data_IF_750469262072
#
_entry.id   IF_750469262072
#
_cell.length_a   1.000
_cell.length_b   1.000
_cell.length_c   1.000
_cell.angle_alpha   90.00
_cell.angle_beta   90.00
_cell.angle_gamma   90.00
#
_symmetry.space_group_name_H-M   'P 1'
#
loop_
_entity.id
_entity.type
_entity.pdbx_description
1 polymer ?
#
# COMPACT_ATOMS: atom_id res chain seq x y z
N UNK A 1 -3.21 30.79 -1.41
CA UNK A 1 -3.09 30.40 -0.08
C UNK A 1 -3.87 31.70 0.98
N UNK A 2 -5.24 30.52 1.20
CA UNK A 2 -6.04 31.24 2.31
C UNK A 2 -5.45 30.99 3.49
N UNK A 3 -5.57 31.93 4.46
CA UNK A 3 -5.29 31.95 5.20
C UNK A 3 -6.66 31.79 6.31
N UNK A 4 -6.20 30.23 6.89
CA UNK A 4 -6.90 29.98 7.99
C UNK A 4 -6.16 30.72 9.18
N UNK A 5 -6.36 31.69 10.47
CA UNK A 5 -5.53 31.69 11.40
C UNK A 5 -3.87 31.67 11.78
N UNK A 6 -2.96 31.95 10.61
CA UNK A 6 -1.89 31.59 10.36
C UNK A 6 -1.46 30.28 10.81
N UNK A 7 -2.20 29.29 10.77
CA UNK A 7 -1.65 28.19 10.95
C UNK A 7 -1.41 27.86 8.99
N UNK A 8 -0.16 27.38 8.51
CA UNK A 8 0.31 26.42 7.85
C UNK A 8 0.27 24.95 7.70
N UNK A 9 -0.70 24.57 7.06
CA UNK A 9 -0.70 22.82 7.00
C UNK A 9 -0.42 21.96 6.00
N UNK A 10 0.75 21.76 5.97
CA UNK A 10 1.44 20.97 5.07
C UNK A 10 0.99 19.54 4.80
N UNK A 11 0.21 19.50 3.88
CA UNK A 11 -0.18 18.40 3.44
C UNK A 11 0.60 17.76 2.59
N UNK A 12 0.47 16.15 2.93
CA UNK A 12 1.20 15.29 2.33
C UNK A 12 0.82 14.91 0.73
N UNK A 13 1.47 15.65 0.28
CA UNK A 13 1.24 15.86 -1.12
C UNK A 13 1.87 14.93 -2.07
N UNK A 14 3.65 14.60 -1.85
CA UNK A 14 4.10 13.92 -2.73
C UNK A 14 3.80 12.54 -2.01
N UNK A 15 4.07 11.48 -3.10
CA UNK A 15 4.64 10.36 -2.59
C UNK A 15 5.41 9.70 -1.52
N UNK A 16 6.35 10.44 -1.43
CA UNK A 16 7.90 10.49 -0.04
C UNK A 16 7.10 11.09 0.64
N UNK A 17 6.27 12.17 0.98
CA UNK A 17 5.65 12.91 2.11
C UNK A 17 4.74 12.22 2.87
N UNK A 18 3.55 10.97 1.50
CA UNK A 18 2.54 10.62 2.47
C UNK A 18 3.36 9.38 2.98
N UNK A 19 4.20 8.55 2.50
CA UNK A 19 5.22 7.24 2.60
C UNK A 19 5.30 7.87 4.20
N UNK A 20 6.33 8.90 4.57
CA UNK A 20 6.99 9.07 5.62
C UNK A 20 6.06 9.21 6.80
N UNK A 21 4.91 9.98 6.66
CA UNK A 21 3.31 10.49 7.29
C UNK A 21 3.05 9.06 7.17
N UNK A 22 2.68 8.18 6.83
CA UNK A 22 1.94 6.69 6.92
C UNK A 22 2.71 5.83 7.87
N UNK A 23 4.20 5.82 7.62
CA UNK A 23 5.31 5.16 8.15
C UNK A 23 5.41 5.74 10.00
N UNK A 24 5.06 6.89 9.59
CA UNK A 24 5.66 7.94 11.61
C UNK A 24 4.44 7.68 11.88
N UNK A 25 3.26 7.62 10.99
CA UNK A 25 1.65 7.35 12.13
C UNK A 25 1.83 5.78 12.63
N UNK A 26 2.49 4.81 11.33
CA UNK A 26 2.02 3.49 12.58
C UNK A 26 3.13 3.28 13.21
N UNK A 27 4.40 3.48 12.88
CA UNK A 27 5.24 3.79 14.24
C UNK A 27 4.88 4.25 15.54
N UNK A 28 3.98 5.31 15.47
CA UNK A 28 3.61 5.98 16.39
C UNK A 28 2.50 5.00 17.59
N UNK A 29 1.32 4.54 16.80
CA UNK A 29 0.41 3.34 17.48
C UNK A 29 0.75 2.36 18.18
N UNK A 30 -0.31 2.10 19.22
CA UNK A 30 -0.11 0.89 19.73
C UNK A 30 -0.23 -0.59 19.14
N UNK A 31 -1.86 0.12 18.48
CA UNK A 31 -2.67 -0.93 17.36
C UNK A 31 -2.52 -0.89 16.20
N UNK A 32 -3.54 -1.55 15.63
CA UNK A 32 -3.30 -2.02 14.05
C UNK A 32 -4.67 -1.89 13.68
N UNK A 33 -4.88 -1.07 12.78
CA UNK A 33 -6.25 -0.22 12.38
C UNK A 33 -6.47 -1.15 11.01
N UNK A 34 -8.20 -1.19 10.30
CA UNK A 34 -8.67 -1.45 8.78
C UNK A 34 -7.91 0.27 8.03
N UNK A 35 -8.18 1.00 8.47
CA UNK A 35 -7.90 2.46 7.90
C UNK A 35 -6.17 2.24 7.08
N UNK A 36 -5.49 1.61 8.15
CA UNK A 36 -4.24 1.44 7.81
C UNK A 36 -3.73 1.43 6.87
N UNK A 37 -4.71 -0.14 6.03
CA UNK A 37 -4.44 -0.87 5.03
C UNK A 37 -5.03 0.09 3.36
N UNK A 38 -5.67 1.07 3.89
CA UNK A 38 -6.44 2.34 3.15
C UNK A 38 -5.02 3.23 2.76
N UNK A 39 -4.88 3.57 3.58
CA UNK A 39 -3.66 4.87 3.80
C UNK A 39 -2.13 3.60 3.03
N UNK A 40 -2.02 2.62 3.60
CA UNK A 40 -0.53 2.01 2.94
C UNK A 40 -1.07 2.07 1.42
N UNK A 41 -1.99 1.56 0.66
CA UNK A 41 -2.74 1.37 -0.55
C UNK A 41 -2.32 2.90 -1.39
N UNK A 42 -2.76 3.74 -0.95
CA UNK A 42 -2.68 4.97 -1.65
C UNK A 42 -1.19 5.53 -1.39
N UNK A 43 -0.50 4.88 -0.47
CA UNK A 43 1.07 5.07 -0.87
C UNK A 43 1.50 4.48 -1.97
N UNK A 44 1.67 2.72 -1.99
CA UNK A 44 2.12 2.26 -2.75
C UNK A 44 1.33 2.86 -4.17
N UNK A 45 0.12 3.41 -4.14
CA UNK A 45 -0.92 3.77 -5.33
C UNK A 45 0.39 4.94 -6.03
N UNK A 46 0.98 5.94 -5.11
CA UNK A 46 1.66 6.93 -5.30
C UNK A 46 3.17 6.77 -5.80
N UNK A 47 3.35 6.05 -5.64
CA UNK A 47 5.06 5.35 -5.94
C UNK A 47 4.69 4.76 -7.62
N UNK A 48 3.86 4.05 -7.55
CA UNK A 48 3.80 2.98 -8.98
C UNK A 48 3.12 3.23 -9.90
N UNK A 49 1.50 4.04 -9.38
CA UNK A 49 0.65 4.00 -10.92
C UNK A 49 0.32 5.08 -11.22
N UNK A 50 0.01 5.30 -12.44
CA UNK A 50 -0.51 6.47 -12.90
C UNK A 50 -1.98 6.75 -12.89
N UNK A 51 -2.59 7.97 -12.85
CA UNK A 51 -4.17 8.11 -13.16
C UNK A 51 -4.60 6.85 -14.26
N UNK A 52 -5.25 6.24 -13.24
CA UNK A 52 -6.55 5.30 -14.23
C UNK A 52 -5.97 3.84 -14.82
N UNK A 53 -4.34 3.88 -14.24
CA UNK A 53 -3.82 2.37 -14.21
C UNK A 53 -4.63 1.15 -13.54
N UNK A 54 -4.65 0.06 -13.89
CA UNK A 54 -4.92 -1.35 -13.43
C UNK A 54 -4.41 -1.62 -11.90
N UNK A 55 -4.85 -1.30 -10.88
CA UNK A 55 -4.02 -1.38 -9.65
C UNK A 55 -3.20 -2.72 -9.45
N UNK A 56 -3.74 -3.84 -9.19
CA UNK A 56 -3.31 -5.06 -9.00
C UNK A 56 -2.09 -5.22 -10.30
N UNK A 57 -2.39 -4.91 -11.46
CA UNK A 57 -1.94 -5.17 -12.80
C UNK A 57 -0.66 -4.61 -12.91
N UNK A 58 -0.87 -2.95 -12.40
CA UNK A 58 0.31 -2.12 -12.57
C UNK A 58 1.16 -2.40 -11.48
N UNK A 59 0.94 -2.89 -9.99
CA UNK A 59 1.94 -3.02 -9.24
C UNK A 59 2.41 -3.88 -9.43
N UNK A 60 2.08 -5.34 -9.77
CA UNK A 60 2.32 -6.67 -9.91
C UNK A 60 3.93 -6.62 -10.92
N UNK A 61 3.65 -5.26 -11.54
CA UNK A 61 4.65 -5.15 -12.85
C UNK A 61 6.07 -4.52 -12.46
N UNK A 62 5.21 -3.35 -11.89
CA UNK A 62 6.28 -2.44 -11.45
C UNK A 62 6.82 -2.28 -10.19
N UNK A 63 6.57 -3.17 -8.79
CA UNK A 63 7.17 -2.97 -7.64
C UNK A 63 8.11 -3.79 -8.05
N UNK A 64 8.44 -5.21 -8.54
CA UNK A 64 9.46 -6.33 -8.93
C UNK A 64 10.53 -5.32 -9.81
N UNK A 65 9.95 -4.73 -10.58
CA UNK A 65 11.01 -3.41 -11.24
C UNK A 65 11.99 -2.60 -10.64
N UNK A 66 11.41 -2.76 -8.63
CA UNK A 66 12.34 -1.42 -8.29
C UNK A 66 13.03 -2.45 -7.09
N UNK A 67 11.91 -3.14 -6.75
CA UNK A 67 12.74 -3.88 -5.55
C UNK A 67 13.44 -5.32 -5.67
N UNK A 68 13.40 -5.32 -6.86
CA UNK A 68 13.64 -7.11 -6.95
C UNK A 68 12.34 -7.81 -7.13
N UNK A 69 12.57 -9.25 -7.53
CA UNK A 69 11.41 -10.29 -7.66
C UNK A 69 10.72 -10.25 -6.64
N UNK A 70 9.54 -10.39 -7.19
CA UNK A 70 8.48 -10.24 -5.94
C UNK A 70 8.73 -11.87 -5.39
N UNK A 71 8.93 -12.31 -4.63
CA UNK A 71 8.30 -13.84 -3.44
C UNK A 71 7.43 -14.48 -4.74
N UNK A 72 7.31 -15.76 -4.35
CA UNK A 72 6.18 -16.47 -5.24
C UNK A 72 4.82 -16.15 -4.76
N UNK A 73 4.42 -16.03 -3.62
CA UNK A 73 3.20 -15.10 -3.19
C UNK A 73 2.79 -14.12 -3.42
N UNK A 74 3.57 -12.86 -3.86
CA UNK A 74 3.46 -11.68 -4.01
C UNK A 74 2.86 -11.16 -4.69
N UNK A 75 2.11 -11.44 -6.18
CA UNK A 75 0.87 -11.86 -6.95
C UNK A 75 -0.18 -11.78 -5.80
N UNK A 76 -0.87 -12.82 -5.47
CA UNK A 76 -1.53 -12.93 -4.51
C UNK A 76 -1.63 -12.11 -3.55
N UNK A 77 -0.48 -11.82 -2.63
CA UNK A 77 -0.38 -10.99 -1.66
C UNK A 77 -1.40 -9.54 -2.00
N UNK A 78 -0.46 -9.09 -3.11
CA UNK A 78 -1.13 -7.96 -4.03
C UNK A 78 -2.59 -7.84 -4.14
N UNK A 79 -3.20 -9.27 -4.53
CA UNK A 79 -4.68 -9.36 -4.82
C UNK A 79 -5.94 -8.76 -3.51
N UNK A 80 -4.98 -9.43 -2.79
CA UNK A 80 -5.63 -9.81 -1.38
C UNK A 80 -5.62 -8.66 -0.26
N UNK A 81 -4.15 -7.76 -0.36
CA UNK A 81 -4.60 -6.08 -0.17
C UNK A 81 -5.51 -5.44 -0.63
N UNK A 82 -5.74 -5.64 -1.46
CA UNK A 82 -6.61 -5.08 -2.39
C UNK A 82 -7.95 -5.08 -2.28
N UNK A 83 -8.17 -6.56 -2.12
CA UNK A 83 -9.56 -7.06 -1.88
C UNK A 83 -10.16 -6.40 -0.63
N UNK A 84 -8.90 -6.67 0.49
CA UNK A 84 -9.33 -5.99 2.20
C UNK A 84 -9.47 -4.91 1.92
N UNK A 85 -8.92 -3.64 1.08
CA UNK A 85 -9.05 -2.55 0.87
C UNK A 85 -10.17 -1.83 0.40
N UNK A 86 -10.55 -2.77 -0.61
CA UNK A 86 -11.86 -2.85 -1.19
C UNK A 86 -13.08 -3.02 -0.17
N UNK A 87 -13.05 -4.03 0.44
CA UNK A 87 -13.91 -4.70 1.05
C UNK A 87 -13.73 -3.64 2.30
N UNK A 88 -13.19 -3.15 2.70
CA UNK A 88 -13.01 -1.77 3.71
C UNK A 88 -13.47 -0.67 3.78
N UNK A 89 -13.57 0.27 2.60
CA UNK A 89 -13.75 1.20 2.05
C UNK A 89 -15.49 1.16 1.81
N UNK A 90 -15.98 0.03 1.21
CA UNK A 90 -17.19 -0.70 0.97
C UNK A 90 -18.06 -0.80 1.75
N UNK A 91 -17.59 -1.02 2.87
CA UNK A 91 -17.98 -1.40 4.59
C UNK A 91 -18.66 -2.50 4.25
N UNK A 92 -17.83 -3.64 3.66
CA UNK A 92 -17.90 -5.23 3.47
C UNK A 92 -17.18 -5.91 4.64
N UNK A 93 -15.95 -5.31 5.28
CA UNK A 93 -15.31 -5.38 6.26
C UNK A 93 -15.85 -5.47 7.60
N UNK A 94 -15.84 -6.60 8.33
CA UNK A 94 -16.39 -6.38 9.91
C UNK A 94 -15.69 -5.67 11.00
N UNK A 95 -16.70 -4.73 11.33
CA UNK A 95 -16.21 -4.16 12.50
C UNK A 95 -16.38 -4.89 14.19
N UNK A 96 -14.67 -4.97 14.39
CA UNK A 96 -14.65 -5.30 15.66
C UNK A 96 -15.57 -4.59 16.81
N UNK A 97 -15.46 -5.52 17.55
CA UNK A 97 -15.80 -4.71 19.11
C UNK A 97 -14.97 -5.01 19.93
N UNK A 98 -14.94 -3.88 20.52
CA UNK A 98 -13.44 -3.94 21.57
C UNK A 98 -14.03 -4.76 22.90
N UNK A 99 -12.50 -5.71 22.30
CA UNK A 99 -12.90 -6.82 23.54
C UNK A 99 -11.75 -6.67 24.55
N UNK A 100 -11.98 -6.98 26.18
CA UNK A 100 -11.27 -6.31 27.04
C UNK A 100 -10.46 -7.80 27.65
N UNK A 101 -10.23 -8.61 27.13
CA UNK A 101 -9.01 -9.77 27.31
C UNK A 101 -10.53 -11.01 27.36
N UNK A 102 -11.60 -10.67 26.90
CA UNK A 102 -12.30 -11.77 26.12
C UNK A 102 -12.74 -12.92 25.51
N UNK A 103 -12.36 -14.36 25.33
CA UNK A 103 -12.42 -15.47 24.66
C UNK A 103 -13.85 -16.07 24.32
N UNK A 104 -14.14 -15.52 23.48
CA UNK A 104 -15.79 -16.51 23.32
C UNK A 104 -14.87 -17.00 22.11
N UNK A 105 -17.00 -17.74 21.52
CA UNK A 105 -17.01 -18.30 20.74
C UNK A 105 -16.41 -17.51 18.80
N UNK A 106 -16.61 -16.06 19.03
CA UNK A 106 -16.19 -15.29 17.79
C UNK A 106 -14.44 -14.61 18.09
N UNK A 107 -13.91 -15.20 19.08
CA UNK A 107 -12.64 -14.97 19.14
C UNK A 107 -11.26 -15.22 18.24
N UNK A 108 -11.47 -16.44 17.40
CA UNK A 108 -10.68 -17.00 16.60
C UNK A 108 -10.71 -16.77 15.34
N UNK A 109 -12.35 -15.93 14.87
CA UNK A 109 -12.60 -15.16 13.64
C UNK A 109 -12.21 -13.86 13.41
N UNK A 110 -12.16 -13.14 14.94
CA UNK A 110 -11.57 -11.40 14.88
C UNK A 110 -10.15 -11.60 14.95
N UNK A 111 -9.57 -12.69 15.51
CA UNK A 111 -7.75 -13.09 15.83
C UNK A 111 -7.20 -12.92 14.13
N UNK A 112 -8.62 -13.99 13.48
CA UNK A 112 -7.73 -13.95 12.44
C UNK A 112 -7.60 -12.98 11.36
N UNK A 113 -8.62 -12.47 11.74
CA UNK A 113 -8.69 -10.86 10.75
C UNK A 113 -8.04 -9.62 11.13
N UNK A 114 -7.60 -9.67 12.58
CA UNK A 114 -6.80 -9.17 12.89
C UNK A 114 -5.50 -9.61 12.17
N UNK A 115 -4.82 -10.44 12.46
CA UNK A 115 -3.85 -10.74 11.41
C UNK A 115 -3.32 -10.82 10.18
N UNK A 116 -4.58 -11.01 9.25
CA UNK A 116 -5.28 -10.54 7.99
C UNK A 116 -4.23 -9.08 7.91
N UNK A 117 -4.97 -8.19 8.55
CA UNK A 117 -4.71 -6.85 8.35
C UNK A 117 -3.47 -6.54 8.50
N UNK A 118 -2.87 -7.12 9.82
CA UNK A 118 -1.33 -6.61 10.48
C UNK A 118 -0.21 -7.85 9.27
N UNK A 119 -0.69 -9.03 8.84
CA UNK A 119 -0.03 -9.15 7.77
C UNK A 119 0.42 -8.42 6.45
N UNK A 120 -0.88 -7.85 6.00
CA UNK A 120 -0.77 -7.24 4.83
C UNK A 120 -0.34 -6.03 5.25
N UNK A 121 -0.41 -5.09 6.18
CA UNK A 121 0.36 -3.68 6.35
C UNK A 121 1.77 -4.03 6.74
N UNK A 122 2.33 -5.19 7.36
CA UNK A 122 3.55 -5.35 7.87
C UNK A 122 4.48 -5.60 6.18
N UNK A 123 3.45 -6.54 5.20
CA UNK A 123 3.99 -6.33 3.99
C UNK A 123 4.21 -5.72 2.87
N UNK A 124 3.27 -4.20 3.11
CA UNK A 124 3.18 -2.86 2.43
C UNK A 124 3.93 -2.07 3.32
N UNK A 125 4.00 -2.05 4.24
CA UNK A 125 5.33 -1.17 5.20
C UNK A 125 6.73 -1.51 4.35
N UNK A 126 7.02 -2.69 4.45
CA UNK A 126 8.41 -3.30 3.89
C UNK A 126 8.51 -2.87 2.94
N UNK A 127 7.40 -3.39 1.78
CA UNK A 127 7.84 -2.56 0.27
C UNK A 127 7.71 -0.98 0.40
N UNK A 128 7.08 -0.36 0.93
CA UNK A 128 7.42 1.14 1.18
C UNK A 128 8.34 1.58 1.49
N UNK A 129 9.45 0.76 3.00
CA UNK A 129 10.83 1.22 3.01
C UNK A 129 11.42 1.07 1.81
N UNK A 130 11.31 -0.07 1.24
CA UNK A 130 12.11 -0.68 0.45
C UNK A 130 12.63 0.25 -1.16
N UNK A 131 11.03 1.01 -1.09
CA UNK A 131 11.17 1.82 -2.26
C UNK A 131 11.64 3.07 -1.81
N UNK A 132 11.39 3.85 -0.41
CA UNK A 132 12.12 5.07 -0.14
C UNK A 132 13.30 4.84 -0.25
N UNK A 133 14.09 3.71 0.31
CA UNK A 133 15.67 3.30 0.55
C UNK A 133 16.06 3.33 -0.80
N UNK A 134 14.97 3.02 -2.03
CA UNK A 134 15.76 2.98 -3.39
C UNK A 134 16.13 3.94 -3.97
N UNK A 135 15.18 4.74 -3.46
CA UNK A 135 14.78 6.34 -4.08
C UNK A 135 15.84 7.39 -3.79
N UNK A 136 16.42 6.96 -2.44
CA UNK A 136 17.81 7.48 -1.84
C UNK A 136 18.99 7.39 -1.95
N UNK A 137 19.12 5.77 -2.24
CA UNK A 137 20.51 5.13 -2.90
C UNK A 137 20.80 5.82 -4.70
N UNK A 138 19.35 6.10 -5.43
CA UNK A 138 19.41 6.64 -6.79
C UNK A 138 19.52 8.09 -6.49
N UNK A 139 19.20 8.50 -5.42
CA UNK A 139 19.27 10.41 -5.27
C UNK A 139 18.16 10.51 -6.37
N UNK A 140 17.20 9.92 -5.94
CA UNK A 140 15.64 10.74 -7.01
C UNK A 140 14.84 10.35 -6.00
N UNK A 141 13.53 11.22 -6.84
CA UNK A 141 12.50 11.63 -5.64
C UNK A 141 11.37 11.16 -6.45
N UNK A 142 11.04 10.21 -7.79
CA UNK A 142 10.08 9.52 -8.04
C UNK A 142 10.11 8.76 -9.29
N UNK A 143 9.67 7.68 -9.98
CA UNK A 143 10.01 6.34 -10.96
C UNK A 143 9.20 7.11 -12.03
N UNK A 144 9.53 7.34 -13.01
CA UNK A 144 9.44 7.17 -14.14
C UNK A 144 8.94 5.73 -14.78
N UNK A 145 8.02 4.85 -14.91
CA UNK A 145 7.58 4.01 -15.61
C UNK A 145 7.23 3.88 -17.32
N UNK A 146 8.31 3.76 -18.28
CA UNK A 146 7.66 3.91 -19.72
C UNK A 146 7.24 3.06 -19.74
N UNK A 147 6.20 2.80 -20.82
CA UNK A 147 6.00 1.39 -21.61
C UNK A 147 5.88 1.69 -23.28
N UNK A 148 6.51 0.43 -23.10
CA UNK A 148 7.20 0.06 -24.98
C UNK A 148 6.28 -0.90 -25.80
N UNK A 149 5.56 -0.55 -27.16
CA UNK A 149 4.93 -1.68 -27.39
C UNK A 149 6.27 -2.10 -28.62
N UNK A 150 6.35 -3.33 -28.08
CA UNK A 150 7.22 -3.99 -29.17
C UNK A 150 6.23 -4.51 -30.05
N UNK A 151 6.44 -4.28 -31.31
CA UNK A 151 5.95 -4.96 -32.46
C UNK A 151 6.44 -6.14 -33.11
N UNK A 152 6.62 -7.51 -32.66
CA UNK A 152 7.20 -8.58 -33.43
C UNK A 152 6.76 -9.11 -34.70
N UNK A 153 7.29 -7.96 -35.86
CA UNK A 153 7.00 -8.11 -37.12
C UNK A 153 7.55 -9.56 -37.20
N UNK A 154 6.90 -10.59 -37.53
CA UNK A 154 6.77 -12.00 -37.35
C UNK A 154 7.05 -11.71 -39.26
N UNK A 155 8.16 -12.85 -39.60
CA UNK A 155 8.47 -13.14 -41.23
C UNK A 155 7.35 -14.09 -41.30
N UNK A 156 6.85 -13.68 -41.87
CA UNK A 156 5.79 -14.69 -42.76
C UNK A 156 6.62 -14.71 -43.94
N UNK A 157 7.49 -15.78 -43.99
CA UNK A 157 7.80 -16.48 -44.92
C UNK A 157 7.23 -17.73 -45.51
#
# INVERSE_FOLDING_TARGET
MERNGGLSYFLADTPVKKALAVLLHLSYKCDVEATDVVQLSQVLEGFYLSKGEPKARGLSKKIPAVIGDFPENGKRWLNDIYKLRSDIVHGDFPIFRPRYGEEDSGFDTVERRYWEISGAIDRGVSIIIATVQDLIIKNSDYYAFKEEIVIETGNYS
#
